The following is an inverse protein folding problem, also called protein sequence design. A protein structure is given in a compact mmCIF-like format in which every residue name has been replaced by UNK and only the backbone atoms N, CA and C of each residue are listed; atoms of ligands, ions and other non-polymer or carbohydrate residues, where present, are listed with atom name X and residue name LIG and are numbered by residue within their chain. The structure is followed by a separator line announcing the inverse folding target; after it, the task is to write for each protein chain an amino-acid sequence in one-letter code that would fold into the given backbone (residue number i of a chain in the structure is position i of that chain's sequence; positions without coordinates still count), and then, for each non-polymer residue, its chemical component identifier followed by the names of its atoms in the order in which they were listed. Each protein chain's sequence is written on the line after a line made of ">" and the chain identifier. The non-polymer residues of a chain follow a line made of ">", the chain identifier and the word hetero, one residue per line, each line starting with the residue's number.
data_IF_225389359313
#
_entry.id   IF_225389359313
#
_cell.length_a   1.000
_cell.length_b   1.000
_cell.length_c   1.000
_cell.angle_alpha   90.00
_cell.angle_beta   90.00
_cell.angle_gamma   90.00
#
_symmetry.space_group_name_H-M   'P 1'
#
loop_
_entity.id
_entity.type
_entity.pdbx_description
1 polymer ?
#
# COMPACT_ATOMS: atom_id res chain seq x y z
N UNK A 1 -45.86 -9.03 -3.93
CA UNK A 1 -45.04 -8.00 -4.98
C UNK A 1 -43.82 -7.09 -4.43
N UNK A 2 -42.54 -6.93 -4.14
CA UNK A 2 -41.97 -6.45 -3.93
C UNK A 2 -41.20 -5.22 -4.70
N UNK A 3 -42.28 -4.14 -4.64
CA UNK A 3 -41.92 -2.92 -4.99
C UNK A 3 -41.84 -2.34 -3.58
N UNK A 4 -40.60 -2.36 -2.79
CA UNK A 4 -39.97 -1.33 -1.95
C UNK A 4 -39.78 -0.13 -2.51
N UNK A 5 -40.79 0.87 -2.16
CA UNK A 5 -40.15 2.65 -3.03
C UNK A 5 -38.62 2.69 -3.20
N UNK A 6 -38.68 2.88 -4.64
CA UNK A 6 -36.83 3.45 -4.56
C UNK A 6 -36.51 4.60 -4.11
N UNK A 7 -37.31 5.31 -3.38
CA UNK A 7 -36.94 6.83 -2.63
C UNK A 7 -36.76 6.33 -1.17
N UNK A 8 -36.93 5.72 -0.19
CA UNK A 8 -37.19 5.23 0.79
C UNK A 8 -35.68 4.22 1.03
N UNK A 9 -35.41 3.19 0.01
CA UNK A 9 -33.55 3.10 -0.59
C UNK A 9 -33.20 3.76 -0.13
N UNK A 10 -33.30 4.93 -0.93
CA UNK A 10 -32.32 5.88 -1.15
C UNK A 10 -31.72 6.81 0.10
N UNK A 11 -33.07 6.83 0.65
CA UNK A 11 -32.71 7.49 2.31
C UNK A 11 -32.07 6.82 3.17
N UNK A 12 -32.51 5.29 3.40
CA UNK A 12 -31.51 4.48 3.93
C UNK A 12 -30.32 4.06 3.62
N UNK A 13 -30.02 4.38 2.35
CA UNK A 13 -28.41 3.95 1.93
C UNK A 13 -27.70 5.55 2.27
N UNK A 14 -28.10 6.63 2.23
CA UNK A 14 -27.69 7.74 2.74
C UNK A 14 -27.39 8.07 4.48
N UNK A 15 -28.55 7.37 5.29
CA UNK A 15 -28.62 7.08 6.96
C UNK A 15 -27.22 6.63 6.78
N UNK A 16 -27.50 5.03 6.05
CA UNK A 16 -25.90 3.50 6.54
C UNK A 16 -24.78 4.37 6.41
N UNK A 17 -24.40 5.29 4.93
CA UNK A 17 -23.09 5.62 4.65
C UNK A 17 -22.77 6.89 5.28
N UNK A 18 -23.85 7.32 6.00
CA UNK A 18 -23.11 8.94 7.50
C UNK A 18 -22.97 8.10 8.68
N UNK A 19 -22.91 6.81 8.62
CA UNK A 19 -22.23 5.85 9.70
C UNK A 19 -20.86 5.54 9.68
N UNK A 20 -20.15 5.81 8.63
CA UNK A 20 -19.20 5.45 8.20
C UNK A 20 -18.50 6.47 8.45
N UNK A 21 -17.23 6.47 9.25
CA UNK A 21 -16.17 7.70 9.46
C UNK A 21 -15.63 8.03 7.84
N UNK A 22 -15.17 6.96 7.31
CA UNK A 22 -13.87 7.05 6.25
C UNK A 22 -14.51 7.67 4.65
N UNK A 23 -14.08 8.55 4.52
CA UNK A 23 -14.68 9.22 3.21
C UNK A 23 -14.64 8.52 1.76
N UNK A 24 -12.81 7.84 1.93
CA UNK A 24 -13.14 7.24 0.97
C UNK A 24 -13.33 5.46 0.73
N UNK A 25 -13.66 4.54 1.92
CA UNK A 25 -14.78 4.19 2.15
C UNK A 25 -16.44 4.12 2.39
N UNK A 26 -16.86 5.18 2.39
CA UNK A 26 -18.41 5.67 2.06
C UNK A 26 -18.30 5.89 0.03
N UNK A 27 -17.50 6.31 -0.34
CA UNK A 27 -17.64 6.20 -1.85
C UNK A 27 -17.58 4.54 -2.47
N UNK A 28 -16.20 4.36 -2.35
CA UNK A 28 -16.02 2.62 -2.41
C UNK A 28 -17.51 1.19 -1.96
N UNK A 29 -18.13 1.73 -0.79
CA UNK A 29 -19.38 0.96 -0.53
C UNK A 29 -20.38 1.76 -1.05
N UNK A 30 -20.66 2.87 -1.80
CA UNK A 30 -21.87 3.23 -2.72
C UNK A 30 -21.82 3.09 -3.73
N UNK A 31 -20.33 2.85 -4.40
CA UNK A 31 -20.14 2.11 -5.83
C UNK A 31 -20.13 0.90 -6.11
N UNK A 32 -20.05 0.25 -5.09
CA UNK A 32 -20.22 -1.35 -5.05
C UNK A 32 -22.16 -1.51 -5.00
N UNK A 33 -22.71 -0.69 -3.78
CA UNK A 33 -24.56 -1.07 -3.93
C UNK A 33 -24.74 -0.80 -5.22
N UNK A 34 -24.38 0.89 -5.68
CA UNK A 34 -24.51 1.27 -7.43
C UNK A 34 -24.24 -0.25 -8.53
N UNK A 35 -23.36 -0.58 -8.01
CA UNK A 35 -22.93 -1.78 -9.00
C UNK A 35 -24.34 -3.02 -9.50
N UNK A 36 -24.83 -3.09 -7.94
CA UNK A 36 -25.65 -4.21 -7.46
C UNK A 36 -26.56 -3.82 -7.99
N UNK A 37 -27.49 -2.66 -7.39
CA UNK A 37 -28.90 -2.22 -8.12
C UNK A 37 -28.46 -2.16 -9.80
N UNK A 38 -27.14 -1.28 -10.29
CA UNK A 38 -27.21 -1.62 -11.94
C UNK A 38 -27.76 -3.00 -12.62
N UNK A 39 -27.00 -3.65 -11.69
CA UNK A 39 -26.90 -5.08 -12.24
C UNK A 39 -28.54 -5.50 -12.51
N UNK A 40 -28.86 -5.24 -11.28
CA UNK A 40 -30.98 -5.76 -10.92
C UNK A 40 -31.90 -5.04 -12.41
N UNK A 41 -31.17 -3.82 -12.54
CA UNK A 41 -31.99 -2.98 -13.65
C UNK A 41 -31.62 -3.63 -14.47
N UNK A 42 -30.54 -4.15 -15.33
CA UNK A 42 -30.30 -5.17 -16.27
C UNK A 42 -31.07 -5.81 -16.52
N UNK A 43 -30.78 -6.26 -15.67
CA UNK A 43 -31.82 -7.88 -15.89
C UNK A 43 -33.54 -7.25 -15.19
N UNK A 44 -34.11 -6.45 -15.25
CA UNK A 44 -34.91 -5.78 -15.76
C UNK A 44 -35.58 -6.40 -14.18
N UNK A 45 -35.46 -6.33 -12.70
CA UNK A 45 -35.95 -6.94 -11.38
C UNK A 45 -36.35 -5.66 -11.33
N UNK A 46 -35.36 -4.61 -11.52
CA UNK A 46 -36.12 -3.07 -10.96
C UNK A 46 -35.97 -2.40 -12.28
N UNK A 47 -36.96 -1.38 -11.91
CA UNK A 47 -37.09 -0.14 -13.04
C UNK A 47 -36.19 0.87 -13.19
N UNK A 48 -35.31 0.81 -11.72
CA UNK A 48 -34.53 2.43 -11.72
C UNK A 48 -33.52 2.06 -10.26
N UNK A 49 -32.64 2.29 -10.49
CA UNK A 49 -31.51 2.29 -9.65
C UNK A 49 -31.28 3.10 -8.73
N UNK A 50 -31.80 2.61 -7.42
CA UNK A 50 -31.86 3.86 -5.85
C UNK A 50 -30.74 4.31 -5.67
N UNK A 51 -29.58 4.26 -6.08
CA UNK A 51 -28.59 4.38 -6.00
C UNK A 51 -27.79 5.91 -6.67
N UNK A 52 -28.78 5.71 -8.07
CA UNK A 52 -27.77 7.12 -8.90
C UNK A 52 -27.68 8.19 -8.72
N UNK A 53 -28.94 8.74 -7.76
CA UNK A 53 -29.00 10.12 -6.96
C UNK A 53 -27.92 10.46 -5.75
N UNK A 54 -27.66 9.04 -5.32
CA UNK A 54 -26.72 9.11 -4.10
C UNK A 54 -25.41 9.92 -4.35
N UNK A 55 -25.36 10.96 -3.91
CA UNK A 55 -24.17 11.22 -3.79
C UNK A 55 -23.29 11.28 -3.19
N UNK A 56 -22.13 11.28 -3.40
CA UNK A 56 -21.02 10.42 -1.99
C UNK A 56 -19.94 11.08 -3.07
N UNK A 57 -19.02 12.02 -2.24
CA UNK A 57 -17.51 12.27 -2.87
C UNK A 57 -16.50 11.30 -1.74
N UNK A 58 -15.46 11.13 -3.17
CA UNK A 58 -13.95 10.49 -2.24
C UNK A 58 -13.01 11.25 -2.15
N UNK A 59 -12.73 12.27 -2.04
CA UNK A 59 -12.00 13.17 -1.74
C UNK A 59 -11.23 12.88 -0.10
N UNK A 60 -9.54 12.40 -0.20
CA UNK A 60 -8.89 12.58 0.69
C UNK A 60 -8.68 13.72 1.19
N UNK A 61 -9.04 13.17 2.69
CA UNK A 61 -8.34 14.24 3.76
C UNK A 61 -7.70 14.34 4.08
N UNK A 62 -6.50 13.76 4.31
CA UNK A 62 -4.85 14.12 4.51
C UNK A 62 -4.05 13.77 3.24
N UNK A 63 -3.47 14.60 2.58
CA UNK A 63 -2.48 15.07 1.61
C UNK A 63 -1.51 13.21 1.71
N UNK A 64 -0.95 12.52 1.20
CA UNK A 64 0.37 11.20 1.84
C UNK A 64 1.57 12.05 2.54
N UNK A 65 1.82 11.39 3.34
CA UNK A 65 3.21 11.97 3.82
C UNK A 65 4.23 11.56 3.10
N UNK A 66 5.06 12.45 2.38
CA UNK A 66 6.10 12.56 1.36
C UNK A 66 7.43 11.88 2.11
N UNK A 67 8.27 11.23 2.20
CA UNK A 67 9.78 11.30 2.85
C UNK A 67 10.58 12.14 2.21
N UNK A 68 11.58 12.83 2.52
CA UNK A 68 12.60 13.78 1.64
C UNK A 68 13.85 12.32 1.53
N UNK A 69 14.98 12.91 0.79
CA UNK A 69 16.25 11.57 0.47
C UNK A 69 16.67 11.45 2.23
N UNK A 70 16.90 12.61 3.00
CA UNK A 70 17.51 12.26 4.38
C UNK A 70 16.80 11.36 5.43
N UNK A 71 15.43 11.56 5.56
CA UNK A 71 13.95 11.04 6.23
C UNK A 71 14.55 9.69 5.69
N UNK A 72 14.52 9.10 4.25
CA UNK A 72 14.81 7.57 4.16
C UNK A 72 16.33 7.55 4.66
N UNK A 73 17.26 7.99 4.31
CA UNK A 73 18.49 7.29 4.84
C UNK A 73 18.71 7.14 6.33
N UNK A 74 17.63 8.08 6.99
CA UNK A 74 17.54 7.82 8.43
C UNK A 74 16.71 6.83 8.54
N UNK A 75 15.57 6.43 7.97
CA UNK A 75 14.81 5.02 8.06
C UNK A 75 15.77 3.74 7.89
N UNK A 76 16.25 3.42 6.59
CA UNK A 76 16.79 2.89 5.94
C UNK A 76 18.30 2.33 6.85
N UNK A 77 18.75 3.13 7.80
CA UNK A 77 19.93 2.97 8.93
C UNK A 77 19.31 2.32 10.24
N UNK A 78 17.85 2.42 10.56
CA UNK A 78 17.10 1.69 11.87
C UNK A 78 16.65 0.61 11.40
N UNK A 79 16.42 0.21 9.79
CA UNK A 79 15.82 -1.07 9.72
C UNK A 79 17.22 -2.21 9.63
N UNK A 80 16.61 -3.55 9.85
CA UNK A 80 17.45 -4.96 9.55
C UNK A 80 16.94 -5.30 8.15
N UNK A 81 17.91 -6.50 7.00
CA UNK A 81 17.34 -6.85 6.31
C UNK A 81 16.75 -7.81 6.84
N UNK A 82 15.42 -7.92 5.94
CA UNK A 82 15.07 -8.12 4.31
C UNK A 82 14.72 -6.82 4.70
N UNK A 83 13.65 -6.06 5.38
CA UNK A 83 13.08 -4.73 5.44
C UNK A 83 13.74 -3.55 4.93
N UNK A 84 14.70 -3.79 5.43
CA UNK A 84 15.87 -2.50 4.55
C UNK A 84 15.96 -2.52 3.43
N UNK A 85 15.91 -3.90 2.70
CA UNK A 85 16.33 -3.71 1.65
C UNK A 85 15.08 -3.52 0.56
N UNK A 86 13.76 -3.89 1.41
CA UNK A 86 12.56 -3.57 0.85
C UNK A 86 12.26 -2.42 0.34
N UNK A 87 12.36 -1.79 1.32
CA UNK A 87 11.86 -0.39 1.44
C UNK A 87 12.89 0.45 0.49
N UNK A 88 14.21 -0.12 0.98
CA UNK A 88 15.12 0.89 -0.48
C UNK A 88 14.80 0.29 -1.78
N UNK A 89 14.60 -0.72 -2.19
CA UNK A 89 13.65 -1.10 -3.55
C UNK A 89 12.18 -0.43 -3.75
N UNK A 90 11.80 -0.66 -3.18
CA UNK A 90 10.43 0.36 -3.21
C UNK A 90 10.56 2.02 -3.50
N UNK A 91 11.13 2.30 -2.74
CA UNK A 91 12.04 3.65 -2.40
C UNK A 91 12.42 4.51 -4.18
N UNK A 92 13.15 3.59 -4.29
CA UNK A 92 14.44 3.51 -5.30
C UNK A 92 13.20 3.19 -6.77
N UNK A 93 12.70 2.37 -6.92
CA UNK A 93 11.92 2.12 -8.36
C UNK A 93 10.89 2.39 -8.36
N UNK A 94 10.01 2.51 -7.13
CA UNK A 94 8.42 3.32 -7.23
C UNK A 94 7.39 1.84 -7.45
N UNK A 95 8.09 0.99 -7.29
CA UNK A 95 7.27 -0.50 -7.29
C UNK A 95 6.27 -0.51 -6.08
N UNK A 96 5.20 -1.04 -6.38
CA UNK A 96 4.23 -1.41 -5.31
C UNK A 96 4.81 -2.22 -4.50
N UNK A 97 5.05 -2.27 -2.86
CA UNK A 97 4.42 -3.58 -2.29
C UNK A 97 4.57 -5.01 -2.74
N UNK A 98 2.96 -5.41 -3.15
CA UNK A 98 3.29 -6.24 -3.51
C UNK A 98 3.82 -7.07 -4.77
N UNK A 99 4.27 -5.79 -5.69
CA UNK A 99 5.00 -6.47 -7.11
C UNK A 99 6.62 -6.35 -6.68
N UNK A 100 7.20 -6.10 -5.85
CA UNK A 100 8.19 -6.00 -5.15
C UNK A 100 8.48 -7.23 -4.10
N UNK A 101 7.56 -7.40 -3.44
CA UNK A 101 7.85 -9.40 -2.84
C UNK A 101 7.45 -9.83 -3.87
N UNK A 102 6.78 -9.86 -5.10
CA UNK A 102 6.60 -10.78 -5.90
C UNK A 102 7.63 -11.60 -7.15
N UNK A 103 8.81 -10.50 -6.43
CA UNK A 103 10.42 -10.55 -7.32
C UNK A 103 10.83 -12.21 -6.81
N UNK A 104 11.24 -12.91 -7.93
CA UNK A 104 12.20 -13.77 -7.39
C UNK A 104 13.66 -13.49 -8.10
N UNK A 105 15.16 -14.33 -7.79
CA UNK A 105 16.00 -13.83 -7.70
C UNK A 105 16.67 -13.97 -9.25
N UNK A 106 15.78 -14.73 -9.94
CA UNK A 106 15.67 -14.74 -11.54
C UNK A 106 14.93 -13.64 -12.11
N UNK A 107 14.20 -12.44 -11.46
CA UNK A 107 13.61 -11.16 -12.22
C UNK A 107 14.42 -10.06 -12.03
N UNK A 108 15.92 -10.65 -11.19
CA UNK A 108 16.73 -9.50 -11.25
C UNK A 108 17.98 -9.66 -11.58
N UNK A 109 18.34 -8.95 -12.78
CA UNK A 109 19.67 -8.93 -13.79
C UNK A 109 20.57 -8.20 -13.67
N UNK A 110 21.57 -8.57 -12.63
CA UNK A 110 22.37 -7.64 -11.85
C UNK A 110 23.47 -7.18 -13.14
N UNK A 111 23.41 -7.40 -14.23
CA UNK A 111 24.17 -7.52 -15.84
C UNK A 111 23.64 -6.24 -16.11
N UNK A 112 22.91 -6.62 -16.63
CA UNK A 112 21.84 -5.23 -17.46
C UNK A 112 21.15 -4.48 -16.27
N UNK A 113 21.41 -4.78 -15.19
CA UNK A 113 20.75 -3.49 -14.04
C UNK A 113 19.42 -3.40 -14.35
N UNK A 114 18.84 -3.86 -14.49
CA UNK A 114 17.33 -4.65 -14.61
C UNK A 114 16.35 -5.34 -13.99
N UNK A 115 15.70 -4.65 -13.45
CA UNK A 115 14.25 -5.53 -12.89
C UNK A 115 12.63 -6.07 -13.43
N UNK A 116 13.13 -7.33 -13.91
CA UNK A 116 11.70 -7.88 -14.54
C UNK A 116 10.60 -7.97 -13.92
N UNK A 117 9.03 -7.40 -13.99
CA UNK A 117 8.53 -7.41 -13.54
C UNK A 117 7.31 -8.52 -14.17
N UNK A 118 7.09 -9.45 -13.42
CA UNK A 118 6.03 -11.04 -13.88
C UNK A 118 4.80 -10.68 -13.00
N UNK A 119 5.49 -10.66 -11.36
CA UNK A 119 4.24 -11.20 -10.48
C UNK A 119 4.04 -10.35 -9.54
N UNK A 120 2.48 -10.27 -8.83
CA UNK A 120 2.56 -9.46 -7.66
C UNK A 120 1.44 -10.25 -6.80
N UNK A 121 1.82 -10.38 -5.82
CA UNK A 121 1.61 -10.70 -4.18
C UNK A 121 0.52 -10.61 -3.14
N UNK A 122 -0.24 -10.55 -3.10
CA UNK A 122 -1.13 -9.84 -2.47
C UNK A 122 -1.75 -11.00 -1.65
N UNK A 123 -2.23 -11.02 0.12
CA UNK A 123 -2.71 -12.15 0.62
C UNK A 123 -2.16 -13.54 0.38
N UNK A 124 -1.08 -13.49 -0.22
CA UNK A 124 -0.32 -14.68 -0.16
C UNK A 124 -0.95 -15.46 -1.51
N UNK A 125 -1.91 -14.56 -2.79
CA UNK A 125 -2.51 -15.07 -3.63
C UNK A 125 -1.04 -14.60 -4.89
N UNK A 126 -0.14 -15.07 -5.44
CA UNK A 126 0.74 -14.72 -6.81
C UNK A 126 -0.27 -14.72 -8.30
N UNK A 127 -0.38 -13.61 -8.45
CA UNK A 127 -0.91 -12.90 -9.51
C UNK A 127 -0.48 -12.63 -10.73
N UNK A 128 -0.20 -12.75 -11.49
CA UNK A 128 0.45 -12.29 -12.85
C UNK A 128 -0.04 -11.00 -13.09
N UNK A 129 0.59 -9.97 -13.69
CA UNK A 129 0.09 -8.24 -13.86
C UNK A 129 -0.61 -8.67 -14.82
N UNK A 130 -1.58 -7.84 -14.34
CA UNK A 130 -3.20 -7.42 -15.15
C UNK A 130 -2.70 -7.10 -16.61
N UNK A 131 -1.65 -6.51 -16.98
CA UNK A 131 -1.39 -5.93 -17.91
C UNK A 131 0.20 -5.06 -18.09
N UNK A 132 -0.13 -5.22 -19.95
CA UNK A 132 1.58 -5.60 -20.39
C UNK A 132 2.29 -3.91 -19.95
N UNK A 133 1.88 -3.34 -19.76
CA UNK A 133 2.52 -2.12 -18.97
C UNK A 133 2.91 -2.10 -17.75
N UNK A 134 2.29 -3.05 -16.84
CA UNK A 134 2.69 -3.00 -15.12
C UNK A 134 3.85 -4.33 -15.55
N UNK A 135 4.48 -4.69 -16.48
CA UNK A 135 5.45 -5.78 -17.09
C UNK A 135 6.80 -4.71 -17.20
N UNK A 136 6.78 -3.95 -17.62
CA UNK A 136 8.43 -3.02 -18.07
C UNK A 136 9.04 -3.25 -17.26
N UNK A 137 10.22 -3.69 -17.55
CA UNK A 137 11.67 -3.71 -16.70
C UNK A 137 11.88 -2.10 -16.24
N UNK A 138 12.20 -2.10 -14.77
CA UNK A 138 12.91 -1.11 -14.22
C UNK A 138 13.94 -1.22 -13.87
N UNK A 139 14.53 0.02 -14.13
CA UNK A 139 16.12 0.12 -14.13
C UNK A 139 16.41 -0.05 -12.54
N UNK A 140 17.57 -0.45 -12.21
CA UNK A 140 18.56 -0.31 -11.02
C UNK A 140 19.69 -0.03 -10.83
N UNK A 141 19.47 1.25 -9.80
CA UNK A 141 20.69 1.87 -9.47
C UNK A 141 21.21 1.00 -9.49
N UNK A 142 23.10 1.37 -9.45
CA UNK A 142 23.92 0.95 -8.69
C UNK A 142 24.07 0.69 -6.95
N UNK A 143 23.32 1.70 -6.42
CA UNK A 143 23.60 1.28 -4.73
C UNK A 143 22.35 0.51 -4.79
N UNK A 144 21.32 0.41 -4.88
CA UNK A 144 20.11 -0.54 -5.17
C UNK A 144 20.74 -2.16 -5.40
N UNK A 145 21.47 -2.67 -7.07
CA UNK A 145 22.03 -3.50 -6.89
C UNK A 145 23.12 -4.04 -5.86
N UNK A 146 24.02 -3.19 -5.56
CA UNK A 146 24.61 -3.66 -3.95
C UNK A 146 24.08 -4.04 -3.01
N UNK A 147 22.78 -3.24 -2.74
CA UNK A 147 21.94 -3.53 -1.69
C UNK A 147 21.46 -5.10 -1.66
N UNK A 148 20.82 -5.41 -2.59
CA UNK A 148 20.18 -6.85 -3.47
C UNK A 148 21.24 -7.52 -3.18
N UNK A 149 22.66 -7.34 -3.99
CA UNK A 149 23.78 -8.14 -4.16
C UNK A 149 24.42 -8.67 -2.58
N UNK A 150 24.31 -7.58 -1.22
CA UNK A 150 24.93 -7.74 0.33
C UNK A 150 23.73 -8.52 0.80
N UNK A 151 22.19 -8.47 0.22
CA UNK A 151 21.16 -9.12 0.79
C UNK A 151 21.31 -10.82 0.14
N UNK A 152 21.28 -11.01 -1.16
CA UNK A 152 21.24 -12.08 -1.35
C UNK A 152 22.81 -13.26 -0.65
N UNK A 153 24.04 -12.59 -0.15
CA UNK A 153 25.21 -13.41 0.44
C UNK A 153 24.86 -13.54 1.93
N UNK A 154 23.32 -13.13 2.52
CA UNK A 154 22.81 -13.37 4.09
C UNK A 154 21.31 -14.11 4.01
N UNK A 155 20.59 -14.21 2.98
CA UNK A 155 19.36 -15.53 2.98
C UNK A 155 20.10 -16.78 2.32
N UNK A 156 19.01 -17.42 3.40
CA UNK A 156 19.18 -18.44 2.86
C UNK A 156 19.00 -19.32 1.50
N UNK A 157 17.46 -18.23 1.11
CA UNK A 157 17.21 -18.71 -0.46
C UNK A 157 17.40 -17.66 -1.75
N UNK A 158 18.62 -18.03 -2.24
CA UNK A 158 19.40 -17.83 -3.06
C UNK A 158 19.24 -18.41 -4.46
N UNK A 159 18.58 -19.46 -4.51
CA UNK A 159 18.39 -20.03 -5.83
C UNK A 159 17.54 -18.95 -6.62
N UNK A 160 17.39 -19.21 -7.87
CA UNK A 160 16.67 -18.34 -9.36
C UNK A 160 15.30 -18.76 -9.14
N UNK A 161 14.84 -19.72 -8.28
CA UNK A 161 13.44 -19.81 -7.85
C UNK A 161 13.13 -18.59 -6.42
N UNK A 162 13.77 -18.67 -5.56
CA UNK A 162 13.59 -18.55 -4.73
C UNK A 162 12.96 -17.02 -4.64
N UNK A 163 12.09 -16.74 -3.92
CA UNK A 163 11.61 -15.51 -3.67
C UNK A 163 12.44 -14.56 -2.75
N UNK A 164 13.07 -13.41 -3.69
CA UNK A 164 14.00 -12.23 -2.74
C UNK A 164 13.57 -11.65 -1.70
N UNK A 165 12.24 -11.82 -0.96
CA UNK A 165 11.87 -11.85 -0.24
C UNK A 165 11.00 -12.90 0.49
N UNK A 166 11.56 -13.89 0.49
CA UNK A 166 11.43 -15.29 1.25
C UNK A 166 10.64 -15.70 2.49
N UNK A 167 9.97 -15.72 2.85
CA UNK A 167 9.32 -16.40 4.70
C UNK A 167 10.19 -17.23 5.32
N UNK A 168 10.62 -17.26 6.19
CA UNK A 168 11.44 -18.27 6.68
C UNK A 168 10.39 -19.12 7.40
N UNK A 169 9.58 -18.73 7.79
CA UNK A 169 8.51 -19.57 8.39
C UNK A 169 7.65 -20.25 7.66
N UNK A 170 7.32 -20.08 6.07
CA UNK A 170 6.73 -20.91 5.06
C UNK A 170 7.44 -21.52 3.82
N UNK A 171 9.27 -21.40 4.29
CA UNK A 171 10.05 -22.21 3.79
C UNK A 171 9.86 -22.05 1.75
N UNK A 172 10.15 -20.70 1.37
CA UNK A 172 10.17 -20.65 0.16
C UNK A 172 8.84 -20.77 -0.59
N UNK A 173 7.76 -21.21 0.30
CA UNK A 173 6.49 -21.28 -0.75
C UNK A 173 5.74 -19.64 -0.43
N UNK A 174 6.01 -19.01 0.14
CA UNK A 174 5.57 -17.55 0.01
C UNK A 174 6.57 -16.32 0.66
N UNK A 175 6.31 -14.80 0.59
CA UNK A 175 7.21 -14.05 0.44
C UNK A 175 7.14 -13.52 2.38
N UNK A 176 7.99 -13.11 2.52
CA UNK A 176 8.05 -12.70 3.99
C UNK A 176 6.59 -12.01 4.55
N UNK A 177 6.01 -11.26 3.72
CA UNK A 177 4.82 -10.35 4.17
C UNK A 177 3.58 -11.23 3.93
N UNK A 178 3.32 -12.97 3.64
CA UNK A 178 2.63 -13.83 4.16
C UNK A 178 2.37 -14.12 5.61
N UNK A 179 3.21 -13.58 6.34
CA UNK A 179 3.15 -14.08 7.59
C UNK A 179 2.99 -12.59 8.31
N UNK A 180 3.67 -11.76 7.82
CA UNK A 180 4.25 -10.81 8.80
C UNK A 180 4.31 -9.46 7.83
N UNK A 181 3.55 -9.08 7.01
CA UNK A 181 3.12 -8.17 6.32
C UNK A 181 3.27 -6.62 6.97
N UNK A 182 1.90 -6.40 7.51
CA UNK A 182 1.23 -5.81 8.45
C UNK A 182 2.58 -5.20 9.93
N UNK A 183 3.20 -6.15 10.03
CA UNK A 183 4.15 -6.16 11.19
C UNK A 183 5.20 -5.33 10.17
N UNK A 184 6.38 -5.43 9.50
CA UNK A 184 6.72 -4.53 8.43
C UNK A 184 6.19 -3.21 8.07
N UNK A 185 5.09 -3.03 7.83
CA UNK A 185 4.43 -1.89 6.60
C UNK A 185 4.45 -1.05 7.66
N UNK A 186 3.70 -1.99 9.11
CA UNK A 186 3.64 -0.54 10.43
C UNK A 186 4.79 -0.27 11.30
N UNK A 187 5.76 -0.94 11.16
CA UNK A 187 7.15 -0.79 12.00
C UNK A 187 7.56 0.41 10.50
N UNK A 188 7.92 0.57 9.93
CA UNK A 188 8.17 1.42 8.80
C UNK A 188 7.22 2.51 9.14
N UNK A 189 5.92 2.48 8.88
CA UNK A 189 4.99 3.05 9.17
C UNK A 189 4.72 3.69 10.49
N UNK A 190 4.97 3.34 11.30
CA UNK A 190 5.32 3.85 12.70
C UNK A 190 6.38 4.87 13.03
N UNK A 191 7.62 4.39 12.18
CA UNK A 191 8.66 5.40 12.26
C UNK A 191 9.14 6.12 11.29
N UNK A 192 8.40 6.12 10.45
CA UNK A 192 7.83 7.59 9.58
C UNK A 192 6.78 8.22 9.85
N UNK A 193 6.10 7.62 11.01
CA UNK A 193 5.10 8.86 11.49
C UNK A 193 5.97 9.40 12.81
N UNK A 194 6.96 8.67 13.18
CA UNK A 194 7.83 9.57 14.13
C UNK A 194 8.75 10.41 13.90
N UNK A 195 9.35 10.35 12.55
CA UNK A 195 10.27 11.33 12.19
C UNK A 195 9.15 12.59 11.77
N UNK A 196 8.23 12.14 10.98
CA UNK A 196 7.24 13.78 10.99
C UNK A 196 7.14 14.45 12.28
N UNK A 197 7.28 13.48 13.22
CA UNK A 197 6.96 14.19 14.56
C UNK A 197 7.85 15.02 15.18
N UNK A 198 9.06 14.44 15.24
CA UNK A 198 10.21 14.47 15.55
C UNK A 198 10.55 16.10 14.59
N UNK A 199 10.14 16.03 13.53
CA UNK A 199 10.56 16.99 12.34
C UNK A 199 9.47 18.48 12.78
N UNK A 200 8.19 18.07 13.10
CA UNK A 200 7.03 19.01 13.18
C UNK A 200 7.78 20.00 14.73
N UNK A 201 7.92 19.14 15.63
CA UNK A 201 8.63 19.22 16.88
C UNK A 201 9.61 20.65 17.16
N UNK A 202 10.91 19.78 16.12
CA UNK A 202 11.79 20.57 15.92
C UNK A 202 11.64 21.99 14.81
N UNK A 203 10.55 22.34 14.20
CA UNK A 203 10.46 23.53 13.27
C UNK A 203 9.14 24.10 13.85
N UNK A 204 9.06 23.58 14.76
CA UNK A 204 7.92 24.61 15.85
C UNK A 204 8.98 26.04 16.25
N UNK A 205 8.30 27.23 16.57
CA UNK A 205 8.80 28.34 16.63
C UNK A 205 8.71 28.42 18.08
N UNK A 206 9.92 28.73 19.03
CA UNK A 206 10.24 27.90 20.24
C UNK A 206 9.28 28.78 21.23
N UNK A 207 8.36 29.23 21.06
CA UNK A 207 7.22 29.80 21.83
C UNK A 207 6.79 28.33 22.32
N UNK A 208 6.65 27.62 21.61
CA UNK A 208 5.77 26.53 22.03
C UNK A 208 6.45 25.16 22.85
N UNK A 209 7.86 25.24 23.34
CA UNK A 209 8.16 24.15 23.50
C UNK A 209 8.31 24.43 24.97
N UNK A 210 7.72 25.24 26.11
CA UNK A 210 8.07 25.88 27.53
C UNK A 210 6.62 25.78 28.14
N UNK A 211 5.90 25.29 28.76
CA UNK A 211 4.69 25.38 28.86
C UNK A 211 4.57 25.39 30.95
N UNK A 212 5.37 26.97 31.21
CA UNK A 212 5.58 27.51 32.09
C UNK A 212 5.70 29.08 32.49
N UNK A 213 5.00 29.83 31.79
CA UNK A 213 4.47 31.39 31.71
C UNK A 213 3.07 31.36 31.39
N UNK A 214 1.91 31.18 31.56
CA UNK A 214 1.01 31.34 31.59
C UNK A 214 -0.13 32.07 33.52
N UNK A 215 0.58 32.53 34.10
CA UNK A 215 0.03 33.05 35.59
C UNK A 215 0.52 35.04 34.87
N UNK A 216 -0.56 35.31 34.38
CA UNK A 216 -1.15 36.51 35.50
C UNK A 216 -1.86 37.05 34.63
#
# INVERSE_FOLDING_TARGET
>A
MWYQDPDACRKDVEVFLARIAIQSTKAKVRNVMHGVFAHACRHEWLQKNPISLVRQGAKREKAPDVLDAEELRKLLAELQNPARVLVFLTAATGLRVSEALGLKWSDVEFGTRMTNLSRAVVHRHVSEMKTEASQKPVPMAGALANALLGWSGQTPYRQPEDWVFASPKMKWQATLLAGNAAEVLRAAHRQTSRYHEEDRLAHLPQNFRNPSHRKQ
#
